data_IF_317007128972
#
_entry.id   IF_317007128972
#
_cell.length_a   1.000
_cell.length_b   1.000
_cell.length_c   1.000
_cell.angle_alpha   90.00
_cell.angle_beta   90.00
_cell.angle_gamma   90.00
#
_symmetry.space_group_name_H-M   'P 1'
#
loop_
_entity.id
_entity.type
_entity.pdbx_description
1 polymer ?
#
# COMPACT_ATOMS: atom_id res chain seq x y z
N UNK A 1 -3.02 14.80 -18.90
CA UNK A 1 -3.52 13.51 -18.45
C UNK A 1 -3.01 13.24 -17.27
N UNK A 2 -3.18 12.87 -16.08
CA UNK A 2 -2.46 12.54 -15.23
C UNK A 2 -2.49 10.65 -14.54
N UNK A 3 -1.60 10.67 -14.75
CA UNK A 3 -0.82 8.88 -14.51
C UNK A 3 -0.51 8.26 -13.13
N UNK A 4 -1.51 7.56 -12.53
CA UNK A 4 -1.34 7.31 -11.53
C UNK A 4 -1.63 5.59 -11.16
N UNK A 5 -0.93 5.03 -10.07
CA UNK A 5 -0.18 3.57 -9.87
C UNK A 5 -0.55 3.24 -8.40
N UNK A 6 -0.54 1.63 -7.95
CA UNK A 6 -0.41 1.80 -6.91
C UNK A 6 0.89 1.74 -5.92
N UNK A 7 0.72 1.91 -5.37
CA UNK A 7 1.81 2.01 -3.98
C UNK A 7 2.18 0.71 -4.47
N UNK A 8 3.52 0.27 -4.01
CA UNK A 8 4.40 -0.55 -4.02
C UNK A 8 4.36 -1.18 -2.31
N UNK A 9 4.33 -2.26 -2.03
CA UNK A 9 4.09 -2.42 -0.43
C UNK A 9 5.52 -2.65 0.07
N UNK A 10 5.64 -2.29 1.16
CA UNK A 10 7.21 -2.19 1.51
C UNK A 10 7.12 -3.93 2.95
N UNK A 11 8.53 -3.77 3.06
CA UNK A 11 8.56 -5.12 3.73
C UNK A 11 8.36 -4.91 5.47
N UNK A 12 7.76 -5.54 6.23
CA UNK A 12 7.72 -5.67 7.33
C UNK A 12 8.26 -6.82 8.32
N UNK A 13 9.18 -6.48 9.01
CA UNK A 13 10.25 -7.57 9.53
C UNK A 13 9.56 -8.31 10.83
N UNK A 14 8.40 -7.10 11.32
CA UNK A 14 7.44 -7.72 12.72
C UNK A 14 6.94 -8.90 12.12
N UNK A 15 6.25 -9.26 10.92
CA UNK A 15 5.02 -9.96 11.02
C UNK A 15 5.50 -10.90 8.89
N UNK A 16 6.53 -10.14 8.55
CA UNK A 16 7.48 -11.53 7.94
C UNK A 16 6.86 -10.88 6.46
N UNK A 17 5.95 -9.89 6.07
CA UNK A 17 5.67 -9.52 4.83
C UNK A 17 5.54 -8.30 3.82
N UNK A 18 5.16 -8.25 2.78
CA UNK A 18 4.92 -7.17 2.41
C UNK A 18 3.56 -6.01 2.75
N UNK A 19 3.55 -5.07 2.76
CA UNK A 19 2.19 -4.42 3.70
C UNK A 19 2.34 -3.15 3.07
N UNK A 20 0.99 -2.47 2.90
CA UNK A 20 0.69 -1.39 3.00
C UNK A 20 0.65 -0.40 4.60
N UNK A 21 1.49 0.64 4.61
CA UNK A 21 0.79 1.12 5.96
C UNK A 21 -0.64 2.24 5.58
N UNK A 22 -1.64 1.68 5.99
CA UNK A 22 -3.42 2.84 6.12
C UNK A 22 -3.52 3.14 7.74
N UNK A 23 -2.78 3.50 8.74
CA UNK A 23 -2.88 4.36 9.65
C UNK A 23 -4.01 3.61 10.40
N UNK A 24 -4.24 2.71 10.71
CA UNK A 24 -5.56 2.05 11.00
C UNK A 24 -6.76 1.85 10.69
N UNK A 25 -6.76 2.26 9.16
CA UNK A 25 -7.94 2.31 8.74
C UNK A 25 -8.11 0.85 8.06
N UNK A 26 -6.87 0.23 7.96
CA UNK A 26 -7.85 -1.09 7.64
C UNK A 26 -7.54 -2.21 8.89
N UNK A 27 -8.31 -3.07 8.68
CA UNK A 27 -8.37 -4.14 9.98
C UNK A 27 -7.97 -5.61 9.50
N UNK A 28 -9.03 -6.10 8.11
CA UNK A 28 -8.56 -7.41 7.58
C UNK A 28 -8.00 -7.28 6.09
N UNK A 29 -7.09 -8.21 6.34
CA UNK A 29 -5.70 -8.14 4.84
C UNK A 29 -7.25 -8.57 3.91
N UNK A 30 -6.67 -8.26 2.59
CA UNK A 30 -7.52 -8.55 1.15
C UNK A 30 -6.48 -7.63 0.01
N UNK A 31 -6.79 -8.31 -1.26
CA UNK A 31 -6.38 -8.33 -2.11
C UNK A 31 -6.94 -6.95 -2.68
N UNK A 32 -7.85 -6.43 -2.47
CA UNK A 32 -8.53 -5.13 -2.20
C UNK A 32 -8.20 -3.83 -1.65
N UNK A 33 -6.99 -4.27 -0.95
CA UNK A 33 -6.12 -3.19 -0.37
C UNK A 33 -5.52 -2.64 -0.75
N UNK A 34 -5.34 -1.37 -1.45
CA UNK A 34 -4.72 -0.34 -2.14
C UNK A 34 -4.30 1.08 -1.65
N UNK A 35 -2.91 1.91 -2.51
CA UNK A 35 -3.17 2.92 -2.30
C UNK A 35 -2.58 3.22 -3.44
N UNK A 36 -3.06 4.35 -3.96
CA UNK A 36 -3.19 5.11 -5.44
C UNK A 36 -2.22 6.11 -5.13
N UNK A 37 -0.75 6.16 -6.03
CA UNK A 37 0.15 7.73 -5.89
C UNK A 37 0.24 7.99 -7.46
N UNK A 38 0.45 9.35 -7.44
CA UNK A 38 1.15 10.16 -8.53
C UNK A 38 3.06 9.27 -8.36
N UNK A 39 3.29 9.55 -9.93
CA UNK A 39 4.73 8.40 -9.62
C UNK A 39 5.64 9.54 -9.77
N UNK A 40 5.55 10.98 -10.17
CA UNK A 40 6.04 12.46 -9.59
C UNK A 40 5.71 12.92 -8.74
N UNK A 41 6.74 12.84 -7.70
CA UNK A 41 6.41 13.42 -6.58
C UNK A 41 6.23 14.96 -6.85
#
# INVERSE_FOLDING_TARGET
MVLLNNKQPQWNEDTQSYVLNFHGRVTQASVKNFQIVHHLN
#
